data_IF_795621011756
#
_entry.id   IF_795621011756
#
_cell.length_a   1.000
_cell.length_b   1.000
_cell.length_c   1.000
_cell.angle_alpha   90.00
_cell.angle_beta   90.00
_cell.angle_gamma   90.00
#
_symmetry.space_group_name_H-M   'P 1'
#
loop_
_entity.id
_entity.type
_entity.pdbx_description
1 polymer ?
#
# COMPACT_ATOMS: atom_id res chain seq x y z
N UNK A 1 19.85 14.14 27.63
CA UNK A 1 19.40 14.23 26.46
C UNK A 1 19.20 12.42 25.52
N UNK A 2 19.48 11.61 27.20
CA UNK A 2 18.69 10.17 26.23
C UNK A 2 16.99 10.08 26.26
N UNK A 3 16.32 11.04 27.20
CA UNK A 3 14.68 10.76 27.16
C UNK A 3 14.40 11.67 25.84
N UNK A 4 14.93 12.38 25.40
CA UNK A 4 14.33 13.22 23.90
C UNK A 4 14.74 12.34 22.49
N UNK A 5 15.86 11.32 22.93
CA UNK A 5 15.98 10.42 22.28
C UNK A 5 14.73 9.19 21.70
N UNK A 6 14.84 8.72 22.65
CA UNK A 6 12.99 8.21 23.08
C UNK A 6 12.37 8.12 22.21
N UNK A 7 11.69 9.43 22.77
CA UNK A 7 10.72 9.76 21.74
C UNK A 7 10.47 10.10 20.48
N UNK A 8 11.72 10.43 19.80
CA UNK A 8 11.86 10.25 18.52
C UNK A 8 11.93 9.16 18.15
N UNK A 9 12.25 8.42 18.41
CA UNK A 9 12.29 6.70 17.77
C UNK A 9 11.31 6.16 18.19
N UNK A 10 10.72 6.29 19.11
CA UNK A 10 9.07 5.60 19.16
C UNK A 10 8.21 6.60 18.30
N UNK A 11 8.37 8.09 17.94
CA UNK A 11 7.63 8.47 17.34
C UNK A 11 7.86 8.50 15.70
N UNK A 12 9.05 7.85 14.97
CA UNK A 12 9.49 7.08 14.01
C UNK A 12 8.86 5.75 13.48
N UNK A 13 8.80 5.21 14.68
CA UNK A 13 8.47 3.44 14.14
C UNK A 13 7.10 3.68 14.47
N UNK A 14 5.87 4.57 15.19
CA UNK A 14 4.55 4.96 14.91
C UNK A 14 4.28 5.17 13.86
N UNK A 15 5.00 6.34 13.08
CA UNK A 15 5.08 6.64 11.71
C UNK A 15 5.35 5.86 10.48
N UNK A 16 6.47 5.12 10.33
CA UNK A 16 6.60 3.65 9.65
C UNK A 16 5.54 3.07 9.24
N UNK A 17 4.49 2.67 10.69
CA UNK A 17 3.87 1.39 11.23
C UNK A 17 2.46 1.73 10.48
N UNK A 18 2.26 3.13 11.06
CA UNK A 18 0.82 4.28 10.42
C UNK A 18 1.02 4.50 8.51
N UNK A 19 2.07 4.49 8.10
CA UNK A 19 2.48 4.51 6.39
C UNK A 19 2.23 3.24 6.32
N UNK A 20 2.56 1.87 6.69
CA UNK A 20 2.60 0.35 6.22
C UNK A 20 0.77 0.27 6.25
N UNK A 21 0.20 0.70 7.07
CA UNK A 21 -1.86 0.76 7.43
C UNK A 21 -2.23 1.25 5.80
N UNK A 22 -1.85 2.70 5.84
CA UNK A 22 -2.12 3.61 4.90
C UNK A 22 -1.94 3.25 3.39
N UNK A 23 -0.74 2.41 3.08
CA UNK A 23 -0.41 2.01 2.33
C UNK A 23 -1.23 0.93 1.93
N UNK A 24 -1.55 0.23 2.77
CA UNK A 24 -2.11 -1.04 2.76
C UNK A 24 -4.13 -0.89 2.70
N UNK A 25 -4.73 -0.09 3.08
CA UNK A 25 -5.33 0.15 3.27
C UNK A 25 -5.93 0.58 1.68
N UNK A 26 -4.88 1.74 1.06
CA UNK A 26 -4.84 2.34 -0.34
C UNK A 26 -5.25 0.94 -1.37
N UNK A 27 -4.15 0.14 -0.88
CA UNK A 27 -4.53 -1.26 -1.82
C UNK A 27 -5.42 -1.96 -1.92
N UNK A 28 -5.98 -2.12 -0.97
CA UNK A 28 -7.56 -2.66 -0.33
C UNK A 28 -8.98 -1.56 -1.26
N UNK A 29 -8.54 -0.68 -1.21
CA UNK A 29 -9.88 0.41 -1.97
C UNK A 29 -9.41 0.45 -3.34
N UNK A 30 -7.66 0.29 -3.80
CA UNK A 30 -7.55 -0.02 -5.35
C UNK A 30 -8.43 -1.80 -5.83
N UNK A 31 -8.05 -2.69 -5.28
CA UNK A 31 -8.60 -3.89 -5.32
C UNK A 31 -10.10 -4.04 -5.37
N UNK A 32 -10.70 -3.41 -4.52
CA UNK A 32 -12.02 -2.97 -4.51
C UNK A 32 -12.58 -2.21 -6.04
N UNK A 33 -11.83 -1.45 -6.27
CA UNK A 33 -12.01 -0.73 -7.51
C UNK A 33 -12.00 -1.73 -8.44
N UNK A 34 -11.14 -2.29 -8.64
CA UNK A 34 -10.78 -3.13 -10.11
C UNK A 34 -11.91 -4.35 -10.02
N UNK A 35 -12.41 -4.97 -8.79
CA UNK A 35 -13.41 -5.78 -8.59
C UNK A 35 -14.87 -5.38 -9.32
N UNK A 36 -14.88 -4.01 -8.87
CA UNK A 36 -16.11 -2.84 -9.42
C UNK A 36 -16.47 -2.87 -10.57
N UNK A 37 -14.86 -2.67 -11.57
CA UNK A 37 -14.64 -2.53 -12.58
C UNK A 37 -14.60 -4.08 -13.40
N UNK A 38 -14.52 -5.17 -12.87
CA UNK A 38 -14.93 -6.52 -13.31
C UNK A 38 -15.88 -6.46 -13.62
N UNK A 39 -17.24 -6.31 -13.04
CA UNK A 39 -18.96 -6.32 -12.61
C UNK A 39 -19.37 -5.53 -13.65
N UNK A 40 -18.55 -4.35 -13.81
CA UNK A 40 -19.37 -3.31 -14.26
C UNK A 40 -19.16 -3.09 -16.03
N UNK A 41 -17.77 -3.15 -16.08
CA UNK A 41 -16.94 -3.08 -17.59
C UNK A 41 -15.93 -4.12 -18.23
N UNK A 42 -16.48 -5.27 -18.13
CA UNK A 42 -15.53 -6.51 -17.95
C UNK A 42 -14.29 -6.42 -19.38
N UNK A 43 -14.58 -5.29 -20.55
CA UNK A 43 -13.61 -5.41 -21.57
C UNK A 43 -12.76 -4.05 -21.38
N UNK A 44 -12.63 -4.03 -20.21
CA UNK A 44 -11.51 -2.86 -20.04
C UNK A 44 -11.19 -3.40 -18.46
N UNK A 45 -11.46 -4.59 -17.75
CA UNK A 45 -11.29 -4.66 -16.74
C UNK A 45 -9.82 -5.65 -16.68
N UNK A 46 -9.13 -6.06 -17.47
CA UNK A 46 -7.64 -6.88 -17.92
C UNK A 46 -6.73 -5.61 -17.94
N UNK A 47 -6.97 -4.02 -18.13
CA UNK A 47 -6.03 -3.22 -18.15
C UNK A 47 -6.05 -2.70 -16.35
N UNK A 48 -6.96 -2.73 -15.51
CA UNK A 48 -6.74 -2.53 -14.29
C UNK A 48 -6.58 -3.21 -13.60
N UNK A 49 -6.93 -4.81 -14.01
CA UNK A 49 -6.00 -5.94 -12.98
C UNK A 49 -4.61 -5.44 -13.40
N UNK A 50 -4.13 -5.56 -14.69
CA UNK A 50 -2.82 -5.53 -14.84
C UNK A 50 -1.71 -4.39 -14.02
N UNK A 51 -2.36 -3.10 -13.65
CA UNK A 51 -1.73 -1.85 -13.31
C UNK A 51 -1.90 -1.91 -11.94
N UNK A 52 -2.70 -2.75 -11.38
CA UNK A 52 -3.14 -3.41 -10.22
C UNK A 52 -1.97 -4.38 -9.48
N UNK A 53 -2.29 -5.37 -10.33
CA UNK A 53 -1.15 -6.17 -10.02
C UNK A 53 0.32 -5.37 -10.23
N UNK A 54 0.62 -4.97 -11.08
CA UNK A 54 2.25 -4.46 -11.35
C UNK A 54 2.43 -3.02 -10.09
N UNK A 55 1.29 -2.35 -9.84
CA UNK A 55 1.47 -1.87 -8.57
C UNK A 55 1.89 -2.13 -7.25
N UNK A 56 1.11 -3.95 -7.06
CA UNK A 56 1.52 -4.83 -5.98
C UNK A 56 2.96 -5.18 -6.06
N UNK A 57 3.43 -5.98 -6.96
CA UNK A 57 4.54 -6.17 -7.45
C UNK A 57 5.61 -4.85 -6.88
N UNK A 58 5.43 -3.51 -7.23
CA UNK A 58 6.23 -3.23 -6.96
C UNK A 58 6.59 -2.59 -5.50
N UNK A 59 5.49 -2.42 -5.01
CA UNK A 59 5.25 -2.61 -3.38
C UNK A 59 6.02 -3.70 -2.53
N UNK A 60 5.72 -4.85 -3.17
CA UNK A 60 6.61 -5.90 -2.74
C UNK A 60 7.70 -5.82 -2.89
N UNK A 61 8.67 -5.44 -3.87
CA UNK A 61 9.85 -5.47 -4.19
C UNK A 61 10.58 -4.10 -3.60
N UNK A 62 9.77 -3.24 -2.91
CA UNK A 62 10.71 -2.35 -2.27
C UNK A 62 10.37 -2.68 -0.90
N UNK A 63 9.38 -3.70 -0.48
CA UNK A 63 9.72 -4.10 1.02
C UNK A 63 10.55 -5.17 1.58
N UNK A 64 10.57 -6.08 -0.11
CA UNK A 64 11.68 -6.87 0.06
C UNK A 64 13.01 -6.45 -0.12
N UNK A 65 13.61 -4.77 -0.59
CA UNK A 65 14.21 -4.34 -0.52
C UNK A 65 14.93 -3.81 0.77
N UNK A 66 14.01 -3.03 1.28
CA UNK A 66 14.44 -2.94 2.62
C UNK A 66 14.35 -3.48 3.93
#
# INVERSE_FOLDING_TARGET
MILLAADVSALIGLFKEAGGMLIGVGFVCAGLAVLKKIITRPESAKEAITTYIVALVIYLLIWSLI
#
